data_IF_664140901717
#
_entry.id   IF_664140901717
#
_cell.length_a   1.000
_cell.length_b   1.000
_cell.length_c   1.000
_cell.angle_alpha   90.00
_cell.angle_beta   90.00
_cell.angle_gamma   90.00
#
_symmetry.space_group_name_H-M   'P 1'
#
loop_
_entity.id
_entity.type
_entity.pdbx_description
1 polymer ?
#
# COMPACT_ATOMS: atom_id res chain seq x y z
N UNK A 1 -31.39 55.30 16.20
CA UNK A 1 -31.39 53.90 15.30
C UNK A 1 -32.48 54.21 13.92
N UNK A 2 -31.90 54.32 12.82
CA UNK A 2 -32.81 54.43 11.93
C UNK A 2 -33.03 53.15 11.37
N UNK A 3 -34.24 53.13 10.43
CA UNK A 3 -34.39 52.10 9.24
C UNK A 3 -33.40 51.58 8.78
N UNK A 4 -32.56 52.52 8.41
CA UNK A 4 -31.30 51.87 7.53
C UNK A 4 -30.23 51.52 8.33
N UNK A 5 -30.01 51.66 9.82
CA UNK A 5 -29.18 50.99 10.23
C UNK A 5 -29.54 49.80 10.94
N UNK A 6 -31.23 49.64 10.65
CA UNK A 6 -31.46 48.30 11.15
C UNK A 6 -30.92 47.33 9.98
N UNK A 7 -31.20 47.50 8.34
CA UNK A 7 -30.75 47.00 7.24
C UNK A 7 -29.82 46.93 7.18
N UNK A 8 -28.93 47.71 7.58
CA UNK A 8 -27.24 47.02 7.50
C UNK A 8 -26.89 45.90 8.90
N UNK A 9 -27.72 46.27 9.70
CA UNK A 9 -27.24 45.43 11.14
C UNK A 9 -27.76 43.46 10.52
N UNK A 10 -28.87 44.23 9.63
CA UNK A 10 -29.62 42.48 9.43
C UNK A 10 -28.39 41.79 8.31
N UNK A 11 -27.86 42.87 7.50
CA UNK A 11 -27.55 42.30 6.18
C UNK A 11 -26.09 42.13 6.54
N UNK A 12 -25.28 42.45 7.89
CA UNK A 12 -24.22 41.61 8.66
C UNK A 12 -24.91 40.45 9.34
N UNK A 13 -25.53 40.14 9.73
CA UNK A 13 -25.84 38.87 10.21
C UNK A 13 -26.24 37.89 9.27
N UNK A 14 -27.03 38.68 8.27
CA UNK A 14 -27.09 36.91 7.25
C UNK A 14 -25.56 36.72 6.45
N UNK A 15 -25.06 37.88 6.42
CA UNK A 15 -23.08 37.82 5.81
C UNK A 15 -22.91 36.36 7.05
N UNK A 16 -22.31 36.62 8.30
CA UNK A 16 -22.25 36.08 9.26
C UNK A 16 -22.69 34.81 9.02
N UNK A 17 -24.31 34.81 9.11
CA UNK A 17 -24.54 32.92 9.04
C UNK A 17 -24.51 32.87 7.49
N UNK A 18 -24.51 33.12 6.48
CA UNK A 18 -24.02 32.43 5.40
C UNK A 18 -22.56 31.99 5.48
N UNK A 19 -21.73 32.56 6.04
CA UNK A 19 -20.22 32.32 6.12
C UNK A 19 -19.96 31.02 7.08
N UNK A 20 -20.62 31.13 8.78
CA UNK A 20 -20.74 29.56 9.04
C UNK A 20 -21.74 28.52 8.50
N UNK A 21 -22.57 28.67 7.61
CA UNK A 21 -22.94 27.42 7.02
C UNK A 21 -21.88 27.00 5.84
N UNK A 22 -21.12 27.82 5.24
CA UNK A 22 -19.90 27.89 4.13
C UNK A 22 -18.68 26.54 4.84
N UNK A 23 -18.84 27.03 6.32
CA UNK A 23 -17.55 26.44 6.92
C UNK A 23 -17.91 24.98 7.36
N UNK A 24 -19.15 25.53 7.88
CA UNK A 24 -19.95 23.67 8.32
C UNK A 24 -20.12 22.51 7.43
N UNK A 25 -20.35 23.28 5.72
CA UNK A 25 -20.38 22.70 5.13
C UNK A 25 -18.92 21.94 4.14
N UNK A 26 -17.96 22.92 4.70
CA UNK A 26 -16.49 22.28 3.85
C UNK A 26 -16.06 21.30 5.35
N UNK A 27 -16.42 21.54 6.47
CA UNK A 27 -16.15 20.18 7.54
C UNK A 27 -16.84 19.34 7.12
N UNK A 28 -18.24 19.18 6.97
CA UNK A 28 -18.88 18.31 6.61
C UNK A 28 -18.06 17.33 5.34
N UNK A 29 -17.89 17.52 4.33
CA UNK A 29 -16.81 16.92 3.08
C UNK A 29 -15.77 16.75 3.67
N UNK A 30 -14.76 17.48 4.38
CA UNK A 30 -13.68 16.84 5.05
C UNK A 30 -13.89 14.98 6.07
N UNK A 31 -14.86 15.21 6.74
CA UNK A 31 -15.09 13.68 7.45
C UNK A 31 -15.77 13.14 6.09
N UNK A 32 -16.23 13.24 5.35
CA UNK A 32 -16.91 12.20 4.32
C UNK A 32 -15.46 12.00 3.61
N UNK A 33 -14.46 12.65 3.38
CA UNK A 33 -13.12 12.34 2.56
C UNK A 33 -12.16 11.16 4.23
N UNK A 34 -12.22 11.78 5.05
CA UNK A 34 -11.79 10.90 6.26
C UNK A 34 -11.95 9.42 6.15
N UNK A 35 -13.63 9.19 6.36
CA UNK A 35 -14.29 7.96 6.47
C UNK A 35 -13.91 7.53 4.81
N UNK A 36 -14.04 7.73 3.98
CA UNK A 36 -13.69 7.26 2.78
C UNK A 36 -11.79 6.83 2.98
N UNK A 37 -11.14 7.42 3.29
CA UNK A 37 -9.88 7.17 3.83
C UNK A 37 -9.40 5.81 4.96
N UNK A 38 -10.63 5.91 5.38
CA UNK A 38 -10.62 4.91 6.41
C UNK A 38 -10.67 3.72 5.40
N UNK A 39 -12.01 3.87 4.69
CA UNK A 39 -12.34 2.67 4.32
C UNK A 39 -11.15 1.65 3.34
N UNK A 40 -10.57 2.81 2.48
CA UNK A 40 -9.56 2.42 1.65
C UNK A 40 -8.75 1.73 2.34
N UNK A 41 -7.37 2.05 2.90
CA UNK A 41 -6.83 1.79 4.03
C UNK A 41 -7.29 0.37 4.71
N UNK A 42 -8.55 0.46 5.05
CA UNK A 42 -8.80 -1.29 5.92
C UNK A 42 -8.70 -2.23 4.63
N UNK A 43 -9.15 -1.59 3.41
CA UNK A 43 -8.67 -2.81 2.05
C UNK A 43 -7.83 -2.98 1.40
N UNK A 44 -6.90 -1.83 1.88
CA UNK A 44 -5.32 -2.47 1.71
C UNK A 44 -4.94 -2.85 2.90
N UNK A 45 -5.57 -2.92 3.98
CA UNK A 45 -4.72 -3.89 5.09
C UNK A 45 -5.30 -5.44 4.48
N UNK A 46 -6.31 -5.72 4.49
CA UNK A 46 -7.05 -6.93 4.47
C UNK A 46 -6.12 -7.41 3.26
N UNK A 47 -5.91 -6.83 1.58
CA UNK A 47 -5.71 -7.52 0.47
C UNK A 47 -3.90 -7.58 1.24
N UNK A 48 -3.58 -6.41 1.71
CA UNK A 48 -2.12 -6.70 2.14
C UNK A 48 -1.71 -7.63 3.05
N UNK A 49 -2.43 -8.26 4.07
CA UNK A 49 -2.86 -9.49 4.82
C UNK A 49 -2.75 -10.27 4.20
N UNK A 50 -3.73 -10.56 3.07
CA UNK A 50 -3.63 -11.74 2.00
C UNK A 50 -2.23 -11.98 1.27
N UNK A 51 -1.12 -10.87 0.92
CA UNK A 51 0.11 -11.10 0.55
C UNK A 51 1.01 -11.34 1.33
N UNK A 52 0.75 -10.60 2.56
CA UNK A 52 1.93 -10.17 3.61
C UNK A 52 1.90 -10.87 5.26
N UNK A 53 0.74 -11.87 5.06
CA UNK A 53 0.64 -12.92 6.15
C UNK A 53 1.26 -13.74 5.88
N UNK A 54 2.27 -13.97 4.85
CA UNK A 54 3.27 -15.03 4.29
C UNK A 54 4.53 -14.71 4.71
N UNK A 55 4.72 -13.50 5.94
CA UNK A 55 6.03 -12.81 5.66
C UNK A 55 6.29 -12.37 7.68
N UNK A 56 6.68 -13.19 8.11
CA UNK A 56 6.90 -12.52 9.96
C UNK A 56 8.03 -11.26 9.98
N UNK A 57 7.29 -10.74 10.91
CA UNK A 57 8.99 -9.69 11.02
C UNK A 57 9.78 -10.21 11.15
N UNK A 58 10.47 -11.57 11.50
CA UNK A 58 11.48 -12.41 11.68
C UNK A 58 12.11 -13.27 9.77
N UNK A 59 11.09 -12.84 9.00
CA UNK A 59 11.27 -13.31 7.97
C UNK A 59 12.71 -12.70 6.92
N UNK A 60 13.62 -13.62 6.82
CA UNK A 60 14.89 -13.26 6.30
C UNK A 60 14.51 -13.24 4.88
N UNK A 61 15.39 -12.02 4.90
CA UNK A 61 15.69 -11.65 3.30
C UNK A 61 16.87 -12.10 2.64
N UNK A 62 16.68 -12.48 1.63
CA UNK A 62 17.73 -13.56 0.76
C UNK A 62 18.27 -12.17 -0.70
N UNK A 63 19.48 -11.95 -0.88
CA UNK A 63 19.91 -11.39 -2.03
C UNK A 63 19.85 -12.20 -3.08
N UNK A 64 19.61 -11.84 -4.25
CA UNK A 64 20.26 -12.59 -5.52
C UNK A 64 21.36 -14.11 -5.75
N UNK A 65 21.85 -13.74 -4.95
CA UNK A 65 22.78 -14.56 -4.79
C UNK A 65 22.65 -15.61 -3.49
N UNK A 66 22.50 -15.34 -2.77
CA UNK A 66 21.94 -16.16 -1.81
C UNK A 66 20.32 -17.34 -2.58
N UNK A 67 19.65 -16.54 -3.44
CA UNK A 67 19.18 -17.35 -4.04
C UNK A 67 19.14 -18.22 -4.85
N UNK A 68 20.36 -18.00 -5.66
CA UNK A 68 20.98 -18.76 -6.45
C UNK A 68 21.45 -19.89 -5.71
N UNK A 69 21.99 -20.00 -4.77
CA UNK A 69 22.76 -20.91 -3.79
C UNK A 69 21.59 -21.71 -2.96
N UNK A 70 20.44 -21.03 -2.56
CA UNK A 70 20.07 -21.86 -2.05
C UNK A 70 18.78 -22.52 -2.83
N UNK A 71 17.98 -22.18 -4.56
CA UNK A 71 17.65 -23.49 -5.33
C UNK A 71 18.53 -23.88 -5.90
N UNK A 72 19.70 -23.60 -5.65
CA UNK A 72 20.85 -24.47 -6.66
C UNK A 72 20.52 -24.18 -8.10
N UNK A 73 20.47 -23.03 -8.64
CA UNK A 73 20.35 -22.29 -10.17
C UNK A 73 21.41 -21.32 -10.53
N UNK A 74 21.57 -21.40 -11.99
CA UNK A 74 22.11 -20.67 -12.67
C UNK A 74 21.97 -19.14 -13.07
N UNK A 75 23.07 -18.14 -12.96
CA UNK A 75 22.15 -17.02 -13.07
C UNK A 75 21.29 -17.04 -14.47
N UNK A 76 21.60 -17.26 -15.46
CA UNK A 76 20.47 -17.67 -16.75
C UNK A 76 19.03 -18.40 -16.05
N UNK A 77 19.20 -19.67 -15.47
CA UNK A 77 17.98 -19.57 -14.94
C UNK A 77 17.23 -19.20 -13.90
N UNK A 78 17.76 -17.99 -13.81
CA UNK A 78 17.39 -17.08 -12.60
C UNK A 78 16.66 -15.96 -12.98
N UNK A 79 17.34 -15.16 -14.16
CA UNK A 79 16.90 -14.27 -15.49
C UNK A 79 15.60 -15.36 -16.27
N UNK A 80 15.51 -15.70 -16.61
CA UNK A 80 14.68 -16.55 -17.10
C UNK A 80 13.12 -16.83 -16.16
N UNK A 81 13.37 -17.11 -14.90
CA UNK A 81 12.14 -17.62 -14.05
C UNK A 81 11.87 -16.13 -13.55
N UNK A 82 12.34 -15.41 -13.34
CA UNK A 82 12.15 -13.52 -13.40
C UNK A 82 11.23 -13.18 -14.86
N UNK A 83 12.12 -13.20 -15.47
CA UNK A 83 11.05 -13.20 -17.04
C UNK A 83 9.63 -13.86 -17.43
N UNK A 84 9.63 -15.28 -16.36
CA UNK A 84 8.51 -16.24 -16.45
C UNK A 84 7.75 -15.61 -15.40
N UNK A 85 7.91 -14.70 -14.28
CA UNK A 85 6.84 -14.53 -13.10
C UNK A 85 7.11 -15.46 -12.18
N UNK A 86 8.15 -16.39 -12.45
CA UNK A 86 8.25 -18.04 -11.52
C UNK A 86 8.76 -17.13 -10.47
N UNK A 87 10.06 -16.25 -10.16
CA UNK A 87 10.49 -15.61 -9.50
C UNK A 87 10.27 -13.96 -9.85
N UNK A 88 9.75 -13.62 -7.94
CA UNK A 88 9.33 -12.34 -7.89
C UNK A 88 10.40 -11.49 -7.03
N UNK A 89 11.44 -10.88 -7.79
CA UNK A 89 12.48 -9.75 -6.32
C UNK A 89 11.91 -9.26 -6.64
N UNK A 90 11.90 -8.25 -5.27
CA UNK A 90 11.60 -7.04 -4.53
C UNK A 90 12.89 -6.19 -4.94
N UNK A 91 12.96 -4.85 -5.33
CA UNK A 91 14.08 -3.68 -5.51
C UNK A 91 14.57 -3.29 -4.37
N UNK A 92 15.33 -3.67 -3.97
CA UNK A 92 16.06 -2.57 -2.56
C UNK A 92 17.31 -2.40 -2.53
N UNK A 93 17.39 -1.12 -2.34
CA UNK A 93 19.13 -0.81 -2.64
C UNK A 93 19.80 -1.01 -3.85
N UNK A 94 18.69 -1.08 -4.98
CA UNK A 94 19.61 -1.59 -6.39
C UNK A 94 19.90 -3.06 -6.88
N UNK A 95 19.88 -3.79 -6.03
CA UNK A 95 19.61 -5.10 -5.82
C UNK A 95 18.47 -5.80 -6.17
N UNK A 96 17.97 -7.20 -6.07
CA UNK A 96 17.07 -8.26 -5.55
C UNK A 96 17.26 -8.57 -4.62
N UNK A 97 16.25 -8.48 -4.22
CA UNK A 97 16.13 -9.03 -2.84
C UNK A 97 14.73 -10.03 -2.88
N UNK A 98 14.64 -11.62 -2.37
CA UNK A 98 13.74 -12.08 -1.39
C UNK A 98 13.42 -12.12 -0.38
N UNK A 99 12.18 -12.59 0.00
CA UNK A 99 11.43 -13.54 1.42
C UNK A 99 11.94 -15.36 1.07
N UNK A 100 12.89 -15.68 1.95
CA UNK A 100 12.94 -17.09 1.54
C UNK A 100 12.01 -17.83 1.42
N UNK A 101 10.77 -17.28 2.64
CA UNK A 101 9.04 -18.18 2.40
C UNK A 101 8.70 -18.03 0.80
N UNK A 102 8.56 -16.86 0.14
CA UNK A 102 8.82 -17.33 -1.41
C UNK A 102 9.07 -18.18 -1.90
N UNK A 103 10.58 -18.48 -2.01
CA UNK A 103 11.20 -19.09 -2.76
C UNK A 103 11.09 -20.89 -2.44
N UNK A 104 10.12 -21.09 -1.35
CA UNK A 104 9.89 -22.48 -0.68
C UNK A 104 8.87 -23.38 -2.18
N UNK A 105 7.67 -22.67 -2.51
CA UNK A 105 7.28 -23.51 -4.06
C UNK A 105 8.32 -23.61 -4.89
N UNK A 106 9.51 -22.52 -5.81
CA UNK A 106 10.28 -23.18 -6.40
C UNK A 106 11.05 -24.03 -5.75
N UNK A 107 11.80 -24.33 -4.26
CA UNK A 107 12.48 -24.73 -3.80
C UNK A 107 11.97 -26.76 -4.32
N UNK A 108 10.28 -26.60 -3.45
CA UNK A 108 9.64 -27.91 -4.09
C UNK A 108 10.14 -28.86 -5.32
N UNK A 109 9.65 -27.31 -6.38
CA UNK A 109 9.74 -27.57 -7.78
C UNK A 109 10.96 -28.25 -8.39
N UNK A 110 11.71 -27.51 -7.72
CA UNK A 110 13.43 -27.86 -7.99
C UNK A 110 14.07 -29.36 -6.96
N UNK A 111 13.21 -29.62 -6.06
CA UNK A 111 13.47 -31.42 -5.53
C UNK A 111 12.55 -32.34 -6.68
N UNK A 112 11.18 -31.85 -7.01
CA UNK A 112 10.43 -32.83 -7.30
C UNK A 112 10.99 -32.90 -8.74
N UNK A 113 11.71 -32.08 -9.47
CA UNK A 113 12.28 -32.39 -10.48
C UNK A 113 14.10 -33.12 -10.60
N UNK A 114 14.43 -33.48 -9.51
CA UNK A 114 15.40 -34.10 -9.18
C UNK A 114 16.90 -33.19 -9.21
N UNK A 115 16.46 -31.54 -9.05
CA UNK A 115 17.74 -30.52 -9.23
C UNK A 115 18.45 -30.64 -8.28
N UNK A 116 17.64 -30.49 -7.68
CA UNK A 116 18.51 -30.33 -5.52
C UNK A 116 18.32 -32.00 -4.78
#
# INVERSE_FOLDING_TARGET
MTQFDRIIQLLELIRQSINVLAERQALQTLVEIADEQLRIMQHLKEQSMSYGSKHNADSTLMTKQEVLAYLNISDSTYKRRVREGLLKPMRLGGGDVFYKEDLQQALWESKRKGKI
#
